data_IF_596722550804
#
_entry.id   IF_596722550804
#
_cell.length_a   1.000
_cell.length_b   1.000
_cell.length_c   1.000
_cell.angle_alpha   90.00
_cell.angle_beta   90.00
_cell.angle_gamma   90.00
#
_symmetry.space_group_name_H-M   'P 1'
#
loop_
_entity.id
_entity.type
_entity.pdbx_description
1 polymer ?
#
# COMPACT_ATOMS: atom_id res chain seq x y z
N UNK A 1 12.84 4.39 -5.43
CA UNK A 1 13.08 4.22 -4.31
C UNK A 1 12.03 4.21 -3.66
N UNK A 2 11.52 3.13 -2.13
CA UNK A 2 10.25 2.70 -1.97
C UNK A 2 10.42 3.41 -0.21
N UNK A 3 9.29 4.17 0.07
CA UNK A 3 9.77 4.64 1.06
C UNK A 3 8.57 3.89 2.44
N UNK A 4 9.24 3.86 3.53
CA UNK A 4 8.62 3.30 4.87
C UNK A 4 7.01 3.95 5.18
N UNK A 5 6.69 3.74 4.92
CA UNK A 5 5.39 4.83 5.62
C UNK A 5 4.58 3.80 6.80
N UNK A 6 4.77 2.79 7.31
CA UNK A 6 3.97 2.59 8.42
C UNK A 6 4.00 0.93 8.64
N UNK A 7 2.81 0.38 9.88
CA UNK A 7 3.17 -0.92 10.06
C UNK A 7 1.74 -1.57 10.21
N UNK A 8 1.00 -2.52 9.59
CA UNK A 8 0.57 -3.16 9.67
C UNK A 8 -0.10 -3.36 11.68
N UNK A 9 -0.99 -3.24 12.28
CA UNK A 9 -1.02 -3.45 13.49
C UNK A 9 -2.41 -4.31 13.65
N UNK A 10 -3.41 -4.33 12.45
CA UNK A 10 -4.60 -5.29 12.66
C UNK A 10 -4.93 -5.94 11.22
N UNK A 11 -5.60 -7.04 11.39
CA UNK A 11 -6.11 -7.52 10.08
C UNK A 11 -7.29 -7.86 10.09
N UNK A 12 -8.71 -7.63 9.81
CA UNK A 12 -10.05 -8.18 10.00
C UNK A 12 -10.18 -9.20 8.55
N UNK A 13 -9.47 -10.24 9.01
CA UNK A 13 -9.67 -11.18 7.59
C UNK A 13 -11.22 -11.70 6.69
N UNK A 14 -12.21 -11.19 7.58
CA UNK A 14 -13.39 -11.49 7.39
C UNK A 14 -14.11 -10.36 6.34
N UNK A 15 -13.33 -9.28 6.61
CA UNK A 15 -13.72 -8.12 5.48
C UNK A 15 -12.29 -7.83 4.79
N UNK A 16 -11.08 -8.59 4.77
CA UNK A 16 -10.51 -7.92 4.49
C UNK A 16 -10.05 -6.58 4.10
N UNK A 17 -9.61 -5.83 5.47
CA UNK A 17 -9.38 -5.06 6.09
C UNK A 17 -7.97 -4.74 7.06
N UNK A 18 -7.12 -4.15 6.13
CA UNK A 18 -5.92 -4.31 6.95
C UNK A 18 -5.84 -2.70 8.11
N UNK A 19 -5.62 -2.78 9.06
CA UNK A 19 -5.48 -1.18 10.20
C UNK A 19 -4.09 -1.59 10.18
N UNK A 20 -3.49 0.37 9.27
CA UNK A 20 -2.45 0.45 9.42
C UNK A 20 -1.65 2.20 10.48
N UNK A 21 -0.87 1.66 10.83
CA UNK A 21 -0.35 2.67 11.77
C UNK A 21 1.05 3.63 10.84
N UNK A 22 0.32 4.82 10.62
CA UNK A 22 1.43 5.51 10.31
C UNK A 22 2.09 5.80 10.22
N UNK A 23 3.36 5.85 9.81
CA UNK A 23 4.61 6.84 10.50
C UNK A 23 5.44 7.83 9.20
N UNK A 24 4.40 7.42 7.93
CA UNK A 24 4.34 8.74 6.96
C UNK A 24 3.22 8.80 6.53
N UNK A 25 3.21 9.90 5.18
CA UNK A 25 1.93 10.47 4.43
C UNK A 25 1.23 9.36 3.50
N UNK A 26 0.47 9.39 3.39
CA UNK A 26 -0.14 8.41 2.39
C UNK A 26 -1.73 8.87 2.10
N UNK A 27 -2.14 8.74 0.55
CA UNK A 27 -2.50 9.24 0.12
C UNK A 27 -3.89 8.76 -1.00
N UNK A 28 -5.39 8.71 -1.03
CA UNK A 28 -5.63 7.56 -2.05
C UNK A 28 -5.07 7.74 -3.12
N UNK A 29 -4.96 6.49 -3.91
CA UNK A 29 -4.37 6.29 -5.14
C UNK A 29 -3.05 6.58 -5.31
N UNK A 30 -2.56 6.13 -4.00
CA UNK A 30 -0.89 5.86 -3.94
C UNK A 30 -0.92 4.71 -3.69
N UNK A 31 0.16 3.81 -4.69
CA UNK A 31 1.12 2.73 -4.25
C UNK A 31 1.13 1.99 -3.07
N UNK A 32 1.10 1.22 -2.64
CA UNK A 32 1.64 0.67 -1.23
C UNK A 32 2.25 -0.86 -1.58
N UNK A 33 3.52 -1.04 -1.11
CA UNK A 33 4.03 -2.51 -1.02
C UNK A 33 3.72 -2.63 0.38
N UNK A 34 3.09 -4.07 0.76
CA UNK A 34 3.02 -4.50 2.23
C UNK A 34 3.85 -5.56 1.74
N UNK A 35 5.07 -5.82 2.99
CA UNK A 35 5.56 -6.55 2.76
C UNK A 35 5.74 -7.08 4.07
N UNK A 36 5.72 -8.45 4.25
CA UNK A 36 5.73 -9.14 5.44
C UNK A 36 6.54 -10.56 5.94
N UNK A 37 6.78 -11.59 6.94
CA UNK A 37 6.71 -12.62 6.31
C UNK A 37 6.65 -13.76 5.69
N UNK A 38 5.12 -13.92 4.85
CA UNK A 38 4.53 -14.90 3.66
C UNK A 38 3.99 -13.90 3.05
N UNK A 39 4.37 -12.27 3.15
CA UNK A 39 3.27 -11.65 2.41
C UNK A 39 4.15 -10.59 1.63
N UNK A 40 3.66 -10.18 0.59
CA UNK A 40 4.88 -9.26 -0.20
C UNK A 40 4.14 -8.89 -1.69
N UNK A 41 3.59 -7.91 -1.64
CA UNK A 41 2.72 -7.54 -3.08
C UNK A 41 2.35 -5.99 -3.06
N UNK A 42 1.91 -5.74 -4.27
CA UNK A 42 1.57 -4.18 -4.53
C UNK A 42 0.66 -4.16 -4.75
N UNK A 43 -0.33 -2.49 -3.81
CA UNK A 43 -1.81 -2.38 -4.27
C UNK A 43 -1.86 -0.98 -4.30
N UNK A 44 -2.37 -0.61 -4.94
CA UNK A 44 -3.28 0.79 -4.54
C UNK A 44 -4.08 1.16 -3.89
N UNK A 45 -3.76 2.32 -3.16
CA UNK A 45 -4.92 2.44 -1.76
C UNK A 45 -5.96 3.46 -2.38
N UNK A 46 -6.82 2.79 -2.35
CA UNK A 46 -8.07 3.12 -3.13
C UNK A 46 -9.29 3.94 -2.34
N UNK A 47 -9.20 3.08 -0.66
CA UNK A 47 -10.00 3.14 0.37
C UNK A 47 -9.06 3.42 1.18
N UNK A 48 -9.15 4.50 1.93
CA UNK A 48 -8.56 4.97 3.20
C UNK A 48 -9.71 5.52 3.96
N UNK A 49 -9.74 4.87 4.91
CA UNK A 49 -10.52 5.35 6.31
C UNK A 49 -10.08 5.45 7.31
N UNK A 50 -10.44 6.85 8.74
CA UNK A 50 -10.13 7.01 9.84
C UNK A 50 -11.64 7.04 10.61
N UNK A 51 -11.84 6.26 11.49
CA UNK A 51 -12.23 6.06 12.51
C UNK A 51 -14.09 6.26 11.79
N UNK A 52 -13.91 5.51 10.94
CA UNK A 52 -15.12 4.64 9.48
C UNK A 52 -15.75 6.17 8.96
N UNK A 53 -14.40 7.33 9.15
CA UNK A 53 -14.58 8.72 8.03
C UNK A 53 -13.72 7.51 6.71
N UNK A 54 -14.30 8.28 5.27
CA UNK A 54 -13.11 7.98 4.17
C UNK A 54 -12.70 9.51 4.00
N UNK A 55 -11.05 9.15 3.60
CA UNK A 55 -10.54 10.25 4.07
C UNK A 55 -9.20 10.08 3.12
N UNK A 56 -9.67 11.73 1.96
CA UNK A 56 -8.53 11.10 0.81
C UNK A 56 -6.96 11.17 1.39
N UNK A 57 -6.66 11.52 2.63
CA UNK A 57 -4.91 11.15 2.96
C UNK A 57 -5.01 10.85 4.37
N UNK A 58 -4.15 9.56 5.10
CA UNK A 58 -3.38 9.48 6.08
C UNK A 58 -1.86 9.94 6.72
N UNK A 59 -1.97 10.66 7.71
CA UNK A 59 -0.90 11.69 7.99
C UNK A 59 -0.17 10.92 9.13
N UNK A 60 1.15 10.83 8.79
CA UNK A 60 1.87 10.25 10.35
C UNK A 60 1.34 10.53 11.85
N UNK A 61 0.86 9.20 12.17
CA UNK A 61 0.71 9.14 14.06
C UNK A 61 -0.62 8.90 13.90
N UNK A 62 -1.75 8.27 12.76
CA UNK A 62 -2.79 8.02 12.63
C UNK A 62 -2.91 6.73 12.15
N UNK A 63 -4.05 6.16 12.72
CA UNK A 63 -4.14 4.51 12.14
C UNK A 63 -5.38 4.54 11.53
N UNK A 64 -4.83 3.91 9.67
CA UNK A 64 -5.97 4.05 8.27
C UNK A 64 -6.80 2.62 8.92
N UNK A 65 -7.28 2.59 8.25
CA UNK A 65 -8.29 1.23 7.50
C UNK A 65 -8.13 1.44 6.36
N UNK A 66 -7.51 0.57 5.79
CA UNK A 66 -7.52 0.07 4.26
C UNK A 66 -7.74 -1.04 3.52
N UNK A 67 -8.21 -1.29 2.50
CA UNK A 67 -8.68 -2.52 2.13
C UNK A 67 -7.56 -3.26 1.38
N UNK A 68 -7.51 -4.43 1.70
CA UNK A 68 -6.10 -5.40 0.96
C UNK A 68 -6.86 -6.44 0.01
N UNK A 69 -5.90 -6.59 -1.31
CA UNK A 69 -6.45 -7.60 -2.06
C UNK A 69 -5.80 -8.94 -1.61
N UNK A 70 -5.20 -8.69 -0.50
CA UNK A 70 -4.84 -10.14 0.06
C UNK A 70 -4.28 -10.28 1.33
N UNK A 71 -4.22 -11.30 2.36
CA UNK A 71 -4.16 -11.52 3.32
C UNK A 71 -2.62 -10.98 4.21
N UNK A 72 -2.75 -10.10 5.06
CA UNK A 72 -1.33 -9.55 5.51
C UNK A 72 -1.60 -9.99 7.12
N UNK A 73 -0.35 -9.49 7.76
CA UNK A 73 -0.13 -10.14 8.90
C UNK A 73 -0.04 -8.66 10.37
N UNK A 74 -0.15 -9.02 11.12
CA UNK A 74 0.19 -7.92 12.15
C UNK A 74 1.47 -7.84 11.84
N UNK A 75 2.43 -6.74 11.82
CA UNK A 75 4.12 -6.72 11.73
C UNK A 75 4.08 -6.08 10.92
N UNK A 76 3.12 -6.59 9.12
CA UNK A 76 3.89 -6.52 7.76
C UNK A 76 4.22 -5.08 7.71
N UNK A 77 5.52 -4.66 7.26
CA UNK A 77 5.66 -3.60 7.16
C UNK A 77 4.83 -2.63 5.42
N UNK A 78 4.94 -1.45 5.78
CA UNK A 78 4.41 -0.81 4.67
C UNK A 78 5.49 0.67 3.72
N UNK A 79 5.36 0.32 3.00
CA UNK A 79 5.99 1.34 1.62
C UNK A 79 5.27 1.85 0.75
N UNK A 80 5.75 3.03 0.79
CA UNK A 80 5.03 3.68 -0.43
C UNK A 80 6.09 3.51 -1.74
N UNK A 81 5.33 2.91 -2.67
CA UNK A 81 6.79 2.53 -3.93
C UNK A 81 6.02 3.91 -5.22
N UNK A 82 7.68 5.03 -5.28
CA UNK A 82 7.38 5.98 -6.21
C UNK A 82 6.83 5.41 -8.15
N UNK A 83 5.48 5.61 -8.34
CA UNK A 83 5.09 5.83 -9.51
C UNK A 83 4.82 4.35 -10.20
N UNK A 84 3.58 4.05 -10.14
CA UNK A 84 2.87 2.56 -11.07
C UNK A 84 3.97 1.76 -11.53
N UNK A 85 4.81 0.70 -10.20
CA UNK A 85 5.55 -0.26 -11.07
C UNK A 85 4.41 -1.14 -11.96
N UNK A 86 4.68 -1.78 -12.81
CA UNK A 86 3.58 -2.78 -13.81
C UNK A 86 3.46 -3.74 -12.75
N UNK A 87 2.20 -4.08 -12.27
CA UNK A 87 2.09 -5.07 -11.40
C UNK A 87 1.86 -6.59 -12.32
N UNK A 88 1.86 -6.40 -13.71
CA UNK A 88 1.82 -7.67 -14.08
C UNK A 88 3.22 -7.59 -14.77
N UNK A 89 4.24 -8.33 -15.48
CA UNK A 89 5.23 -8.81 -16.03
C UNK A 89 4.31 -8.55 -17.15
N UNK A 90 3.42 -9.07 -17.80
CA UNK A 90 3.18 -9.18 -19.44
C UNK A 90 2.34 -7.52 -19.86
N UNK A 91 2.77 -6.95 -18.99
CA UNK A 91 2.27 -5.36 -19.26
C UNK A 91 3.76 -4.52 -19.28
N UNK A 92 4.80 -4.84 -19.36
CA UNK A 92 5.92 -4.31 -19.48
C UNK A 92 6.44 -4.67 -21.02
N UNK A 93 5.41 -3.77 -22.08
CA UNK A 93 5.78 -3.84 -23.24
C UNK A 93 6.95 -2.37 -23.63
N UNK A 94 7.80 -2.90 -24.53
CA UNK A 94 9.23 -2.61 -25.24
C UNK A 94 9.31 -1.10 -25.09
N UNK A 95 8.11 -0.10 -25.42
CA UNK A 95 7.92 1.19 -25.02
C UNK A 95 8.43 1.70 -23.38
N UNK A 96 8.39 0.93 -22.02
CA UNK A 96 8.25 1.10 -21.30
C UNK A 96 9.75 1.58 -20.97
N UNK A 97 10.51 0.14 -21.65
CA UNK A 97 11.64 0.05 -21.63
C UNK A 97 12.56 1.45 -21.62
N UNK A 98 12.29 1.80 -23.17
CA UNK A 98 12.82 2.80 -23.59
C UNK A 98 12.44 4.11 -22.94
N UNK A 99 12.10 4.48 -22.43
CA UNK A 99 11.78 5.81 -21.67
C UNK A 99 12.56 5.37 -20.26
N UNK A 100 12.87 4.77 -19.55
CA UNK A 100 13.60 4.55 -18.58
C UNK A 100 14.80 4.63 -19.15
N UNK A 101 15.32 4.12 -19.86
CA UNK A 101 16.85 3.92 -20.32
C UNK A 101 17.63 5.16 -20.81
N UNK A 102 16.76 6.60 -20.59
CA UNK A 102 17.41 8.00 -21.10
C UNK A 102 17.43 8.64 -19.36
#
# INVERSE_FOLDING_TARGET
METYIGVVTHYYNHLGVAVLALSGELKAGDVVHLRGHSTDFYQEARSIEIHHHQVEMGRPGEDIALKVLGPVHEGDKVFLAPEATPTDPAEIDEQWLDEWAR
#
